data_IF_913833688468
#
_entry.id   IF_913833688468
#
_cell.length_a   1.000
_cell.length_b   1.000
_cell.length_c   1.000
_cell.angle_alpha   90.00
_cell.angle_beta   90.00
_cell.angle_gamma   90.00
#
_symmetry.space_group_name_H-M   'P 1'
#
loop_
_entity.id
_entity.type
_entity.pdbx_description
1 polymer ?
#
# COMPACT_ATOMS: atom_id res chain seq x y z
N UNK A 1 -12.93 25.86 26.64
CA UNK A 1 -13.94 25.01 26.00
C UNK A 1 -13.94 25.50 24.24
N UNK A 2 -13.14 25.28 23.43
CA UNK A 2 -13.55 25.90 21.94
C UNK A 2 -13.36 24.24 21.13
N UNK A 3 -14.60 23.80 20.93
CA UNK A 3 -14.41 22.52 20.17
C UNK A 3 -13.96 23.57 18.36
N UNK A 4 -12.34 23.03 18.14
CA UNK A 4 -12.34 23.01 16.96
C UNK A 4 -12.87 22.01 16.07
N UNK A 5 -13.97 22.31 15.28
CA UNK A 5 -14.32 21.71 14.36
C UNK A 5 -13.45 21.93 13.30
N UNK A 6 -13.04 20.38 13.06
CA UNK A 6 -12.01 20.16 11.77
C UNK A 6 -12.54 20.26 10.84
N UNK A 7 -12.34 21.19 10.02
CA UNK A 7 -13.98 21.16 8.56
C UNK A 7 -12.81 20.36 7.89
N UNK A 8 -13.64 19.42 7.55
CA UNK A 8 -12.91 18.35 6.48
C UNK A 8 -13.30 19.22 5.34
N UNK A 9 -12.30 19.70 4.83
CA UNK A 9 -12.01 19.38 3.41
C UNK A 9 -12.82 18.41 2.58
N UNK A 10 -14.25 18.55 2.23
CA UNK A 10 -14.97 17.76 1.67
C UNK A 10 -14.33 18.28 -0.12
N UNK A 11 -13.63 17.67 -0.77
CA UNK A 11 -13.57 18.41 -2.15
C UNK A 11 -14.71 17.63 -2.72
N UNK A 12 -15.86 18.20 -2.85
CA UNK A 12 -17.15 18.16 -3.87
C UNK A 12 -17.33 17.07 -3.93
N UNK A 13 -17.47 15.86 -2.86
CA UNK A 13 -17.78 14.75 -3.61
C UNK A 13 -18.62 13.93 -3.40
N UNK A 14 -19.35 13.04 -3.91
CA UNK A 14 -21.01 12.81 -4.18
C UNK A 14 -21.30 11.74 -2.55
N UNK A 15 -19.93 11.45 -2.01
CA UNK A 15 -19.77 10.04 -1.09
C UNK A 15 -19.09 9.75 -0.47
N UNK A 16 -18.34 9.11 0.92
CA UNK A 16 -17.31 9.06 1.76
C UNK A 16 -16.41 8.72 0.78
N UNK A 17 -15.27 8.15 0.93
CA UNK A 17 -13.96 8.16 0.21
C UNK A 17 -13.86 6.62 0.02
N UNK A 18 -13.18 6.27 -1.15
CA UNK A 18 -13.07 4.54 -0.30
C UNK A 18 -11.89 4.20 0.91
N UNK A 19 -12.76 3.13 1.63
CA UNK A 19 -12.16 2.69 2.81
C UNK A 19 -10.59 2.36 2.59
N UNK A 20 -10.67 1.43 1.41
CA UNK A 20 -9.34 0.87 1.19
C UNK A 20 -8.46 1.39 0.04
N UNK A 21 -7.80 2.27 -0.02
CA UNK A 21 -6.75 2.58 -1.27
C UNK A 21 -5.29 1.97 -1.47
N UNK A 22 -5.32 1.48 -2.65
CA UNK A 22 -3.70 0.97 -3.09
C UNK A 22 -2.90 1.62 -4.04
N UNK A 23 -1.90 1.75 -4.02
CA UNK A 23 -0.76 3.27 -5.05
C UNK A 23 0.14 2.10 -5.36
N UNK A 24 0.29 1.84 -6.86
CA UNK A 24 1.54 1.99 -7.67
C UNK A 24 2.18 3.10 -7.41
N UNK A 25 3.26 3.31 -6.51
CA UNK A 25 4.47 4.52 -6.40
C UNK A 25 5.19 4.52 -7.55
N UNK A 26 4.87 4.34 -9.00
CA UNK A 26 5.81 4.42 -10.22
C UNK A 26 5.95 6.01 -10.72
N UNK A 27 7.21 5.97 -11.59
CA UNK A 27 7.97 6.88 -12.59
C UNK A 27 8.81 7.35 -11.59
N UNK A 28 9.06 7.71 -10.17
CA UNK A 28 10.09 8.32 -9.43
C UNK A 28 11.63 8.10 -10.58
N UNK A 29 11.84 7.38 -11.12
CA UNK A 29 13.19 7.01 -11.91
C UNK A 29 13.25 8.15 -12.90
N UNK A 30 11.73 7.96 -13.87
CA UNK A 30 11.72 9.04 -15.05
C UNK A 30 11.58 10.59 -15.02
N UNK A 31 11.06 10.58 -13.39
CA UNK A 31 10.63 12.13 -13.11
C UNK A 31 12.11 12.70 -12.83
N UNK A 32 13.03 11.95 -11.93
CA UNK A 32 14.61 12.49 -11.68
C UNK A 32 15.51 12.33 -13.65
N UNK A 33 15.14 11.63 -14.14
CA UNK A 33 16.03 11.56 -15.59
C UNK A 33 15.01 12.65 -16.44
N UNK A 34 14.08 13.24 -16.63
CA UNK A 34 13.40 14.08 -17.38
C UNK A 34 13.93 15.58 -16.34
N UNK A 35 14.20 15.68 -15.41
CA UNK A 35 15.34 16.71 -14.60
C UNK A 35 16.86 16.75 -14.63
N UNK A 36 17.30 15.64 -15.63
CA UNK A 36 18.63 15.74 -15.48
C UNK A 36 19.65 14.76 -13.79
N UNK A 37 18.77 14.38 -12.83
CA UNK A 37 19.12 14.08 -11.52
C UNK A 37 19.02 12.66 -11.32
N UNK A 38 19.78 12.19 -10.68
CA UNK A 38 20.30 10.69 -10.15
C UNK A 38 18.56 10.40 -10.16
N UNK A 39 18.37 9.00 -10.28
CA UNK A 39 17.59 8.22 -9.95
C UNK A 39 16.99 8.13 -8.01
N UNK A 40 17.85 8.10 -7.61
CA UNK A 40 17.84 8.39 -5.98
C UNK A 40 17.42 9.84 -6.00
N UNK A 41 17.14 10.94 -6.48
CA UNK A 41 16.76 11.75 -5.89
C UNK A 41 15.23 11.81 -6.19
N UNK A 42 14.09 11.23 -7.54
CA UNK A 42 13.21 10.56 -7.33
C UNK A 42 12.50 9.72 -6.83
N UNK A 43 13.62 8.43 -6.23
CA UNK A 43 13.24 8.07 -4.89
C UNK A 43 12.67 8.76 -3.80
N UNK A 44 13.83 9.95 -3.55
CA UNK A 44 13.52 10.81 -2.35
C UNK A 44 12.13 11.23 -2.84
N UNK A 45 12.36 12.14 -3.60
CA UNK A 45 10.49 13.28 -3.90
C UNK A 45 9.18 12.24 -3.55
N UNK A 46 9.69 10.97 -4.17
CA UNK A 46 8.59 9.71 -4.07
C UNK A 46 8.01 9.59 -2.71
N UNK A 47 9.23 8.99 -2.05
CA UNK A 47 8.57 9.28 -0.48
C UNK A 47 7.99 10.16 0.11
N UNK A 48 8.70 11.33 0.08
CA UNK A 48 8.49 12.70 0.54
C UNK A 48 6.40 12.57 -0.21
N UNK A 49 6.26 12.58 -1.20
CA UNK A 49 5.37 12.24 -2.01
C UNK A 49 4.04 11.72 -1.45
N UNK A 50 4.56 10.30 -0.81
CA UNK A 50 4.13 9.01 0.21
C UNK A 50 3.50 9.66 1.32
N UNK A 51 4.56 10.04 2.47
CA UNK A 51 3.88 11.60 3.74
C UNK A 51 3.09 12.08 3.37
N UNK A 52 3.07 12.76 2.12
CA UNK A 52 2.06 13.87 1.62
C UNK A 52 0.64 13.29 1.69
N UNK A 53 0.43 12.17 0.69
CA UNK A 53 -0.75 11.56 0.22
C UNK A 53 -1.16 10.76 1.64
N UNK A 54 -0.30 10.06 2.09
CA UNK A 54 -0.76 9.22 3.47
C UNK A 54 -1.53 10.34 4.49
N UNK A 55 -0.90 11.46 4.94
CA UNK A 55 -1.51 11.99 5.84
C UNK A 55 -2.96 12.93 5.13
N UNK A 56 -2.87 12.82 3.78
CA UNK A 56 -4.04 13.53 3.20
C UNK A 56 -5.30 12.26 2.81
N UNK A 57 -4.70 11.16 3.09
CA UNK A 57 -5.74 9.92 2.74
C UNK A 57 -6.23 9.73 4.13
N UNK A 58 -5.61 10.41 5.43
CA UNK A 58 -5.67 9.92 6.44
C UNK A 58 -7.36 11.18 6.95
N UNK A 59 -6.50 12.32 6.50
CA UNK A 59 -7.18 13.58 6.87
C UNK A 59 -8.99 13.14 6.27
N UNK A 60 -8.86 13.00 4.85
CA UNK A 60 -10.15 12.82 4.49
C UNK A 60 -10.82 11.62 4.61
N UNK A 61 -10.33 10.76 5.95
CA UNK A 61 -10.92 9.60 6.45
C UNK A 61 -10.96 8.27 5.64
N UNK A 62 -9.75 8.28 4.76
CA UNK A 62 -9.66 7.22 4.13
C UNK A 62 -9.12 6.20 5.63
N UNK A 63 -9.23 4.58 5.45
CA UNK A 63 -9.05 4.17 6.90
C UNK A 63 -7.65 3.16 6.53
N UNK A 64 -7.50 2.76 4.95
CA UNK A 64 -6.53 1.88 4.65
C UNK A 64 -5.45 2.43 3.45
N UNK A 65 -4.34 2.68 3.51
CA UNK A 65 -3.47 3.18 2.03
C UNK A 65 -2.64 1.79 2.19
N UNK A 66 -2.29 1.04 0.99
CA UNK A 66 -1.11 0.20 0.58
C UNK A 66 -0.40 0.80 -0.57
N UNK A 67 0.79 0.87 -0.32
CA UNK A 67 1.78 1.42 -0.98
C UNK A 67 3.04 0.07 -1.72
N UNK A 68 3.03 0.39 -3.22
CA UNK A 68 4.36 -0.58 -3.60
C UNK A 68 5.59 0.16 -3.47
N UNK A 69 5.99 -0.18 -2.55
CA UNK A 69 8.06 0.51 -1.84
C UNK A 69 8.49 -0.23 -3.13
N UNK A 70 8.77 -1.34 -2.93
CA UNK A 70 9.46 -2.41 -3.27
C UNK A 70 9.25 -4.24 -3.97
N UNK A 71 9.02 -4.02 -4.76
CA UNK A 71 9.01 -5.73 -5.28
C UNK A 71 9.67 -6.45 -5.41
N UNK A 72 9.61 -8.06 -5.53
CA UNK A 72 10.51 -8.90 -5.82
C UNK A 72 11.41 -8.86 -6.92
N UNK A 73 10.73 -8.28 -8.13
CA UNK A 73 11.48 -7.41 -9.54
C UNK A 73 12.86 -6.79 -9.03
N UNK A 74 12.60 -5.93 -8.15
CA UNK A 74 13.55 -5.03 -8.04
C UNK A 74 14.93 -5.01 -7.65
N UNK A 75 15.18 -6.35 -6.93
CA UNK A 75 16.13 -7.09 -6.72
C UNK A 75 17.28 -6.58 -8.58
N UNK A 76 16.34 -6.94 -9.36
CA UNK A 76 16.70 -6.76 -10.76
C UNK A 76 18.18 -5.73 -11.11
N UNK A 77 17.49 -4.63 -9.95
CA UNK A 77 18.38 -2.96 -10.92
C UNK A 77 19.50 -2.97 -9.93
N UNK A 78 20.56 -1.85 -10.74
CA UNK A 78 21.61 -1.54 -10.24
C UNK A 78 21.69 -1.78 -8.40
N UNK A 79 22.86 -2.70 -8.23
CA UNK A 79 22.90 -2.41 -6.27
C UNK A 79 22.84 -0.93 -5.77
N UNK A 80 23.47 -0.18 -6.68
CA UNK A 80 23.47 1.45 -6.13
C UNK A 80 22.43 1.55 -6.16
N UNK A 81 21.09 1.48 -6.79
CA UNK A 81 19.93 1.91 -6.98
C UNK A 81 19.19 0.85 -5.80
N UNK A 82 19.20 -0.48 -5.52
CA UNK A 82 18.73 -0.66 -4.50
C UNK A 82 19.36 -0.64 -3.05
N UNK A 83 20.31 -0.34 -3.03
CA UNK A 83 21.50 -0.19 -1.29
C UNK A 83 20.57 1.57 -1.11
N UNK A 84 19.95 2.60 -2.12
CA UNK A 84 20.02 3.30 -2.07
C UNK A 84 18.35 3.59 -1.76
N UNK A 85 17.72 2.29 -2.04
CA UNK A 85 16.23 2.50 -1.67
C UNK A 85 16.37 1.96 -0.20
N UNK A 86 17.02 0.99 0.00
CA UNK A 86 17.16 0.11 1.09
C UNK A 86 17.40 1.16 2.62
N UNK A 87 18.52 2.26 1.75
CA UNK A 87 18.90 3.75 2.99
C UNK A 87 17.78 4.29 2.97
N UNK A 88 17.43 4.80 2.23
CA UNK A 88 15.78 5.71 2.53
C UNK A 88 15.04 5.04 2.99
N UNK A 89 14.68 4.25 2.90
CA UNK A 89 13.45 3.00 4.33
C UNK A 89 13.41 3.00 5.16
N UNK A 90 15.39 2.84 5.37
CA UNK A 90 15.58 2.34 6.64
C UNK A 90 15.06 4.14 7.53
N UNK A 91 15.79 4.98 6.95
CA UNK A 91 16.01 6.13 7.59
C UNK A 91 14.00 6.94 7.36
N UNK A 92 13.15 6.81 7.22
CA UNK A 92 11.71 6.86 7.07
C UNK A 92 11.95 6.23 8.14
N UNK A 93 11.71 4.49 8.58
CA UNK A 93 11.29 4.19 9.76
C UNK A 93 11.91 4.29 10.85
N UNK A 94 13.44 4.56 10.92
CA UNK A 94 13.48 5.61 11.99
C UNK A 94 12.73 6.62 12.45
N UNK A 95 12.61 7.66 11.66
CA UNK A 95 11.77 8.73 11.80
C UNK A 95 9.64 8.29 12.09
N UNK A 96 9.57 7.32 11.52
CA UNK A 96 8.40 6.75 12.22
C UNK A 96 8.13 6.14 13.53
N UNK A 97 8.92 5.66 13.96
CA UNK A 97 9.05 5.32 15.19
C UNK A 97 8.58 6.37 15.79
N UNK A 98 8.97 7.45 16.11
CA UNK A 98 9.09 8.96 16.66
C UNK A 98 7.68 9.36 16.79
N UNK A 99 6.79 9.30 15.80
CA UNK A 99 6.16 9.76 15.39
C UNK A 99 4.55 9.54 14.77
N UNK A 100 4.59 7.83 14.49
CA UNK A 100 3.29 6.97 14.44
C UNK A 100 2.40 6.79 15.32
N UNK A 101 2.97 6.43 16.45
CA UNK A 101 1.92 6.68 17.61
C UNK A 101 1.70 7.86 18.24
N UNK A 102 1.98 9.04 17.69
CA UNK A 102 1.69 10.15 18.21
C UNK A 102 0.74 10.31 17.22
N UNK A 103 0.66 10.27 16.01
CA UNK A 103 0.13 11.08 14.97
C UNK A 103 -1.50 9.73 14.72
N UNK A 104 -1.05 9.04 15.39
CA UNK A 104 -2.39 7.90 14.94
C UNK A 104 -2.24 7.22 14.11
N UNK A 105 -1.18 6.91 13.62
CA UNK A 105 -0.60 5.95 12.06
C UNK A 105 -0.76 4.31 12.29
N UNK A 106 -1.32 3.33 12.03
CA UNK A 106 -0.32 2.43 12.28
C UNK A 106 0.33 2.11 11.06
N UNK A 107 1.12 1.57 11.12
CA UNK A 107 2.79 0.83 9.99
C UNK A 107 2.29 -0.55 9.98
N UNK A 108 1.84 -1.32 8.98
CA UNK A 108 2.20 -2.69 8.67
C UNK A 108 3.14 -2.81 7.18
N UNK A 109 3.57 -4.25 7.34
CA UNK A 109 4.27 -4.32 5.85
C UNK A 109 3.92 -6.07 5.13
N UNK A 110 3.72 -5.78 4.15
CA UNK A 110 3.27 -7.14 3.31
C UNK A 110 4.93 -7.39 2.34
N UNK A 111 4.72 -8.76 2.87
CA UNK A 111 5.82 -9.11 1.42
C UNK A 111 7.26 -9.95 2.81
N UNK A 112 7.75 -10.74 1.64
CA UNK A 112 8.96 -11.68 2.61
C UNK A 112 9.77 -10.66 2.85
N UNK A 113 10.23 -10.76 4.37
CA UNK A 113 11.48 -10.36 4.75
C UNK A 113 12.08 -10.83 4.98
N UNK A 114 12.64 -11.98 4.61
CA UNK A 114 13.85 -12.75 4.92
C UNK A 114 14.62 -12.09 3.95
N UNK A 115 14.72 -11.86 2.86
CA UNK A 115 15.82 -11.18 1.88
C UNK A 115 16.25 -9.81 2.35
N UNK A 116 15.62 -8.77 2.82
CA UNK A 116 15.81 -7.87 3.94
C UNK A 116 17.00 -7.72 4.98
N UNK A 117 17.75 -7.01 4.94
CA UNK A 117 19.29 -6.49 6.11
C UNK A 117 18.22 -6.85 7.25
N UNK A 118 19.35 -7.78 8.31
CA UNK A 118 18.57 -7.77 9.47
C UNK A 118 17.58 -6.76 10.25
N UNK A 119 18.71 -5.67 9.96
CA UNK A 119 18.85 -4.62 10.94
C UNK A 119 17.52 -3.65 10.28
N UNK A 120 17.30 -3.77 9.09
CA UNK A 120 15.77 -3.38 8.57
C UNK A 120 14.83 -3.95 8.54
N UNK A 121 14.77 -5.07 8.92
CA UNK A 121 14.07 -6.28 9.12
C UNK A 121 13.42 -6.14 10.67
N UNK A 122 14.76 -5.59 11.61
CA UNK A 122 13.98 -5.34 13.02
C UNK A 122 13.56 -4.26 13.18
N UNK A 123 14.05 -3.00 12.37
CA UNK A 123 13.20 -1.91 12.80
C UNK A 123 11.72 -2.01 11.86
N UNK A 124 11.72 -2.51 11.02
CA UNK A 124 10.27 -2.48 10.52
C UNK A 124 9.17 -3.34 11.23
N UNK A 125 9.58 -4.41 11.71
CA UNK A 125 9.25 -5.42 13.03
C UNK A 125 8.55 -4.38 14.00
N UNK A 126 9.75 -3.64 15.05
CA UNK A 126 9.64 -2.75 15.99
C UNK A 126 8.38 -1.77 15.31
N UNK A 127 8.60 -0.71 14.39
CA UNK A 127 7.50 -0.22 13.85
C UNK A 127 5.93 -1.00 13.75
N UNK A 128 5.68 -1.80 13.40
CA UNK A 128 4.46 -2.59 13.48
C UNK A 128 4.03 -2.59 14.76
N UNK A 129 5.10 -3.51 15.57
CA UNK A 129 4.29 -3.97 17.49
C UNK A 129 4.12 -2.57 17.93
N UNK A 130 5.09 -1.21 17.90
CA UNK A 130 4.72 -0.16 18.59
C UNK A 130 3.40 0.21 18.00
N UNK A 131 2.90 0.63 16.93
CA UNK A 131 1.92 1.11 16.38
C UNK A 131 0.56 -0.46 16.52
N UNK A 132 1.07 -1.43 16.92
CA UNK A 132 0.04 -3.07 16.86
C UNK A 132 -1.10 -2.37 17.79
N UNK A 133 -1.19 -1.82 19.00
CA UNK A 133 -1.96 -1.25 20.02
C UNK A 133 -3.12 -0.07 19.40
N UNK A 134 -2.65 0.50 18.53
CA UNK A 134 -3.61 1.35 17.64
C UNK A 134 -5.20 0.85 17.06
N UNK A 135 -6.13 1.69 17.33
CA UNK A 135 -7.49 1.19 17.07
C UNK A 135 -7.55 0.45 15.74
N UNK A 136 -8.40 0.09 15.64
CA UNK A 136 -8.67 -0.71 13.92
C UNK A 136 -9.85 0.48 13.74
N UNK A 137 -10.11 1.58 14.28
CA UNK A 137 -10.67 2.67 13.59
C UNK A 137 -9.45 3.97 13.09
N UNK A 138 -8.39 4.11 13.32
CA UNK A 138 -7.59 5.06 13.18
C UNK A 138 -6.56 4.34 11.51
N UNK A 139 -5.86 5.24 11.31
CA UNK A 139 -5.42 5.22 10.06
C UNK A 139 -4.39 3.94 9.96
N UNK A 140 -3.89 2.79 8.93
CA UNK A 140 -3.35 2.25 8.53
C UNK A 140 -2.72 2.56 7.17
N UNK A 141 -1.12 2.30 7.36
CA UNK A 141 -0.44 2.20 6.44
C UNK A 141 0.18 1.18 5.98
N UNK A 142 -0.23 0.32 5.15
CA UNK A 142 0.65 -1.00 4.25
C UNK A 142 1.61 -0.41 3.53
N UNK A 143 2.97 -0.95 3.80
CA UNK A 143 4.08 -0.95 2.74
C UNK A 143 3.87 -2.40 2.66
N UNK A 144 4.36 -2.22 1.01
CA UNK A 144 4.69 -3.35 0.64
C UNK A 144 6.10 -3.73 0.03
N UNK A 145 7.19 -4.40 0.81
CA UNK A 145 8.83 -4.35 0.57
C UNK A 145 8.64 -5.93 0.37
N UNK A 146 9.88 -5.58 -0.93
CA UNK A 146 10.33 -7.50 -0.99
C UNK A 146 9.14 -8.04 -1.56
N UNK A 147 7.73 -7.45 -1.70
CA UNK A 147 6.30 -8.13 -2.44
C UNK A 147 6.22 -8.29 -3.17
N UNK A 148 5.22 -9.31 -4.09
CA UNK A 148 4.84 -9.74 -5.57
C UNK A 148 3.65 -10.92 -4.91
N UNK A 149 2.40 -10.56 -5.61
CA UNK A 149 1.68 -11.27 -5.03
C UNK A 149 1.23 -12.68 -5.56
N UNK A 150 1.89 -13.45 -6.91
CA UNK A 150 2.89 -14.75 -6.91
C UNK A 150 2.88 -15.02 -6.10
N UNK A 151 4.47 -14.73 -5.66
CA UNK A 151 5.12 -15.15 -4.07
C UNK A 151 3.93 -14.94 -3.03
N UNK A 152 3.55 -14.08 -2.68
CA UNK A 152 1.86 -14.38 -1.46
C UNK A 152 1.66 -15.27 -1.39
N UNK A 153 0.64 -15.61 -2.82
CA UNK A 153 0.15 -16.92 -3.04
C UNK A 153 0.92 -17.97 -3.14
N UNK A 154 1.67 -18.49 -3.33
CA UNK A 154 2.78 -19.18 -3.24
C UNK A 154 3.03 -19.46 -1.56
N UNK A 155 3.51 -18.51 -0.87
CA UNK A 155 3.78 -18.50 0.64
C UNK A 155 2.29 -19.36 1.33
N UNK A 156 1.37 -18.37 0.81
CA UNK A 156 -0.26 -18.99 1.66
C UNK A 156 -0.22 -20.54 0.94
N UNK A 157 0.02 -20.74 0.02
CA UNK A 157 -0.28 -22.25 -0.29
C UNK A 157 0.51 -23.33 -0.07
N UNK A 158 2.06 -22.70 0.42
CA UNK A 158 2.88 -24.17 1.01
C UNK A 158 2.28 -23.59 2.70
N UNK A 159 1.84 -22.95 3.38
CA UNK A 159 1.32 -22.93 4.90
C UNK A 159 0.18 -23.67 4.49
N UNK A 160 -0.70 -23.55 4.15
CA UNK A 160 -1.63 -25.06 3.83
C UNK A 160 -1.60 -25.42 4.01
N UNK A 161 -0.64 -26.56 2.53
CA UNK A 161 -0.32 -27.51 2.22
C UNK A 161 0.30 -28.01 3.42
N UNK A 162 1.19 -27.07 4.14
CA UNK A 162 1.85 -27.81 5.16
C UNK A 162 0.80 -28.41 6.46
N UNK A 163 0.11 -27.73 6.57
CA UNK A 163 -0.99 -27.91 7.48
C UNK A 163 -1.75 -28.77 7.29
N UNK A 164 -2.07 -29.48 6.17
CA UNK A 164 -3.03 -30.30 6.04
C UNK A 164 -1.81 -31.89 5.93
N UNK A 165 -0.81 -31.52 5.65
CA UNK A 165 0.55 -33.04 5.77
C UNK A 165 0.39 -32.83 6.84
N UNK A 166 0.19 -31.88 8.18
CA UNK A 166 0.21 -32.18 9.65
C UNK A 166 -1.34 -32.69 10.23
N UNK A 167 -1.78 -33.05 8.85
CA UNK A 167 -3.77 -33.31 9.05
C UNK A 167 -4.16 -32.40 10.24
N UNK A 168 -3.61 -30.96 10.52
CA UNK A 168 -3.90 -29.96 10.91
C UNK A 168 -5.39 -29.24 10.26
N UNK A 169 -5.65 -29.70 8.84
CA UNK A 169 -6.64 -29.17 8.42
C UNK A 169 -6.56 -30.48 7.21
N UNK A 170 -8.08 -30.14 6.35
CA UNK A 170 -8.09 -31.01 5.25
C UNK A 170 -8.63 -29.93 4.14
N UNK A 171 -8.18 -30.34 2.90
CA UNK A 171 -8.02 -29.79 1.93
C UNK A 171 -9.76 -29.64 1.44
N UNK A 172 -10.50 -29.50 1.51
CA UNK A 172 -11.84 -29.34 1.60
C UNK A 172 -12.14 -28.45 2.28
N UNK A 173 -11.59 -27.78 3.66
CA UNK A 173 -11.94 -26.89 4.35
C UNK A 173 -11.45 -25.29 4.01
N UNK A 174 -10.50 -25.29 2.59
CA UNK A 174 -10.07 -24.25 1.97
C UNK A 174 -11.13 -23.65 1.06
N UNK A 175 -11.57 -22.35 1.67
CA UNK A 175 -12.58 -21.67 1.10
C UNK A 175 -11.46 -19.80 0.77
N UNK A 176 -12.05 -19.08 -0.34
CA UNK A 176 -11.79 -17.91 -0.23
C UNK A 176 -11.49 -16.98 1.09
N UNK A 177 -12.31 -17.11 1.64
CA UNK A 177 -12.71 -16.69 2.93
C UNK A 177 -11.11 -16.73 4.00
N UNK A 178 -10.84 -18.55 4.34
CA UNK A 178 -9.79 -18.98 4.84
C UNK A 178 -8.55 -18.78 4.12
N UNK A 179 -8.53 -18.91 2.79
CA UNK A 179 -7.71 -18.64 2.32
C UNK A 179 -6.63 -16.94 2.25
N UNK A 180 -7.71 -16.46 2.36
CA UNK A 180 -7.11 -14.87 2.87
C UNK A 180 -6.76 -14.41 4.41
N UNK A 181 -6.98 -15.54 5.29
CA UNK A 181 -6.21 -15.50 6.53
C UNK A 181 -5.06 -15.90 6.65
N UNK A 182 -4.40 -16.42 5.15
CA UNK A 182 -2.80 -16.71 5.18
C UNK A 182 -2.04 -15.92 3.92
N UNK A 183 -2.93 -14.81 3.91
CA UNK A 183 -2.23 -13.90 3.07
C UNK A 183 -1.60 -12.65 3.84
N UNK A 184 -0.60 -11.82 3.15
CA UNK A 184 0.05 -10.74 4.05
C UNK A 184 -1.15 -9.41 4.38
N UNK A 185 -2.20 -9.49 3.91
CA UNK A 185 -3.23 -8.73 3.79
C UNK A 185 -4.48 -9.11 4.86
N UNK A 186 -4.28 -10.34 5.69
CA UNK A 186 -4.94 -11.30 6.57
C UNK A 186 -5.45 -10.14 7.18
N UNK A 187 -7.21 -9.73 7.43
CA UNK A 187 -8.14 -8.64 8.49
C UNK A 187 -8.40 -7.41 7.54
N UNK A 188 -7.55 -7.15 6.64
CA UNK A 188 -7.33 -5.74 6.09
C UNK A 188 -8.09 -6.11 4.82
N UNK A 189 -9.52 -5.48 4.89
CA UNK A 189 -10.17 -5.41 3.97
C UNK A 189 -9.62 -5.56 2.28
N UNK A 190 -10.31 -5.87 1.32
CA UNK A 190 -9.47 -5.68 0.45
C UNK A 190 -9.40 -4.04 -0.63
N UNK A 191 -8.62 -3.51 -1.34
CA UNK A 191 -8.76 -2.22 -2.18
C UNK A 191 -9.78 -2.35 -2.85
N UNK A 192 -10.44 -1.08 -2.50
CA UNK A 192 -12.09 -0.78 -3.52
C UNK A 192 -10.98 0.23 -4.18
N UNK A 193 -10.24 0.68 -4.50
CA UNK A 193 -9.61 1.81 -5.84
C UNK A 193 -7.91 1.86 -6.02
N UNK A 194 -7.41 1.22 -6.88
CA UNK A 194 -6.23 0.54 -7.17
C UNK A 194 -5.85 2.40 -8.16
N UNK A 195 -4.53 2.96 -7.52
CA UNK A 195 -4.10 3.95 -8.72
C UNK A 195 -2.49 3.65 -9.11
N UNK A 196 -2.36 3.66 -10.24
CA UNK A 196 -1.37 3.63 -10.88
C UNK A 196 -0.63 5.38 -11.81
N UNK A 197 0.35 5.89 -11.07
CA UNK A 197 0.39 6.93 -11.64
C UNK A 197 1.54 6.20 -13.03
N UNK A 198 1.93 7.62 -13.74
CA UNK A 198 2.68 7.34 -14.82
C UNK A 198 2.49 7.06 -16.12
N UNK A 199 1.21 6.45 -16.47
CA UNK A 199 0.99 6.20 -17.88
C UNK A 199 0.83 4.64 -18.31
N UNK A 200 0.96 3.63 -17.06
CA UNK A 200 1.27 2.46 -16.92
C UNK A 200 0.01 2.01 -16.59
N UNK A 201 -0.82 1.18 -17.31
CA UNK A 201 -1.92 0.13 -17.20
C UNK A 201 -1.91 -1.47 -16.50
N UNK A 202 -0.88 -1.77 -16.26
CA UNK A 202 -0.63 -3.26 -15.58
C UNK A 202 -0.68 -2.94 -13.91
N UNK A 203 -0.62 -4.14 -13.27
CA UNK A 203 -0.75 -4.02 -11.96
C UNK A 203 1.03 -4.70 -11.94
N UNK A 204 1.64 -5.22 -12.72
CA UNK A 204 3.07 -5.32 -12.20
C UNK A 204 3.37 -6.52 -10.98
N UNK A 205 2.16 -7.42 -10.57
CA UNK A 205 2.51 -8.63 -9.67
C UNK A 205 2.02 -7.93 -7.99
N UNK A 206 0.94 -6.49 -8.26
CA UNK A 206 0.79 -6.11 -6.61
C UNK A 206 -0.81 -6.42 -6.34
N UNK A 207 -1.05 -6.65 -5.29
CA UNK A 207 -2.12 -7.33 -4.51
C UNK A 207 -2.94 -8.18 -5.74
N UNK A 208 -2.41 -9.52 -6.11
CA UNK A 208 -2.91 -10.17 -7.14
C UNK A 208 -4.53 -10.74 -6.99
N UNK A 209 -4.61 -11.21 -5.91
CA UNK A 209 -5.91 -11.85 -4.93
C UNK A 209 -6.87 -10.41 -5.03
N UNK A 210 -6.19 -9.85 -4.02
CA UNK A 210 -7.50 -8.52 -3.25
C UNK A 210 -7.87 -7.50 -4.43
N UNK A 211 -7.17 -7.55 -5.54
CA UNK A 211 -7.29 -6.74 -6.37
C UNK A 211 -9.12 -7.19 -7.66
N UNK A 212 -9.14 -8.51 -7.08
CA UNK A 212 -10.72 -9.03 -7.82
C UNK A 212 -11.84 -7.96 -7.73
N UNK A 213 -12.26 -7.45 -7.20
CA UNK A 213 -13.01 -6.53 -7.26
C UNK A 213 -13.01 -4.74 -7.12
N UNK A 214 -11.38 -4.52 -7.48
CA UNK A 214 -11.26 -3.46 -7.19
C UNK A 214 -11.39 -2.24 -8.17
N UNK A 215 -11.74 -0.92 -8.36
CA UNK A 215 -11.61 -0.12 -9.64
C UNK A 215 -10.11 0.15 -9.71
N UNK A 216 -9.79 0.86 -11.08
CA UNK A 216 -8.63 1.21 -11.73
C UNK A 216 -8.51 2.65 -12.22
N UNK A 217 -8.11 3.26 -11.16
CA UNK A 217 -7.29 4.69 -11.89
C UNK A 217 -5.73 4.72 -12.47
N UNK A 218 -5.51 5.23 -13.49
CA UNK A 218 -4.63 5.91 -14.22
C UNK A 218 -4.52 6.89 -14.50
N UNK A 219 -3.07 7.27 -14.18
CA UNK A 219 -2.73 8.92 -14.76
C UNK A 219 -1.11 8.63 -15.40
N UNK A 220 -1.48 9.84 -16.22
CA UNK A 220 0.26 10.13 -17.05
C UNK A 220 1.24 10.57 -15.94
N UNK A 221 0.68 11.31 -14.93
CA UNK A 221 1.29 12.30 -13.51
C UNK A 221 2.19 11.39 -13.27
N UNK A 222 3.68 11.49 -12.85
CA UNK A 222 4.67 10.55 -12.24
C UNK A 222 4.28 10.89 -10.55
N UNK A 223 4.70 9.82 -10.31
CA UNK A 223 4.13 9.57 -8.61
C UNK A 223 5.01 10.92 -7.79
N UNK A 224 6.13 11.38 -8.17
CA UNK A 224 6.42 12.56 -7.08
C UNK A 224 5.92 13.72 -7.18
N UNK A 225 5.26 14.03 -8.73
CA UNK A 225 4.49 14.81 -9.38
C UNK A 225 3.23 14.85 -8.91
N UNK A 226 2.91 13.48 -8.28
CA UNK A 226 1.18 13.05 -7.73
C UNK A 226 0.87 13.33 -6.42
N UNK A 227 -0.26 14.57 -6.63
CA UNK A 227 -0.92 15.47 -5.10
C UNK A 227 -1.81 15.31 -4.78
N UNK A 228 -2.40 15.72 -3.90
CA UNK A 228 -3.75 15.95 -3.29
C UNK A 228 -5.17 15.90 -4.31
N UNK A 229 -4.72 16.65 -5.28
CA UNK A 229 -6.08 17.31 -6.60
C UNK A 229 -5.98 16.07 -7.22
N UNK A 230 -4.31 15.37 -7.67
CA UNK A 230 -4.47 14.41 -8.82
C UNK A 230 -5.46 13.08 -7.66
N UNK A 231 -5.19 12.75 -5.84
CA UNK A 231 -5.81 11.99 -5.73
C UNK A 231 -7.15 12.08 -5.57
N UNK A 232 -8.14 13.57 -5.21
CA UNK A 232 -9.44 13.70 -5.35
C UNK A 232 -10.15 13.17 -6.72
N UNK A 233 -8.94 13.29 -8.26
CA UNK A 233 -9.57 13.02 -8.99
C UNK A 233 -9.62 11.83 -9.52
N UNK A 234 -8.65 10.43 -8.62
CA UNK A 234 -8.98 9.49 -8.48
C UNK A 234 -10.05 8.83 -7.48
N UNK A 235 -10.67 9.83 -7.22
CA UNK A 235 -11.75 9.25 -6.21
C UNK A 235 -13.07 9.71 -6.62
N UNK A 236 -12.89 10.63 -7.27
CA UNK A 236 -14.47 11.10 -8.13
C UNK A 236 -14.45 10.31 -9.32
N UNK A 237 -13.59 9.75 -9.94
CA UNK A 237 -13.46 8.76 -10.91
C UNK A 237 -13.87 7.42 -10.32
N UNK A 238 -13.29 6.87 -9.06
CA UNK A 238 -14.20 6.10 -8.14
C UNK A 238 -15.98 6.05 -8.02
N UNK A 239 -16.00 7.34 -7.44
CA UNK A 239 -17.11 7.46 -7.13
C UNK A 239 -18.67 7.66 -8.12
N UNK A 240 -18.07 7.86 -9.60
CA UNK A 240 -18.65 8.12 -10.83
C UNK A 240 -18.99 7.03 -11.43
N UNK A 241 -18.87 5.81 -10.60
CA UNK A 241 -18.49 3.94 -11.74
C UNK A 241 -19.80 3.64 -10.36
N UNK A 242 -20.83 2.64 -11.54
CA UNK A 242 -21.66 1.86 -11.20
C UNK A 242 -21.17 0.51 -10.35
N UNK A 243 -21.00 0.29 -9.28
CA UNK A 243 -20.12 -0.65 -8.98
C UNK A 243 -21.13 -2.64 -9.11
N UNK A 244 -21.39 -3.25 -9.41
CA UNK A 244 -22.23 -4.10 -9.37
C UNK A 244 -22.41 -5.15 -9.10
N UNK A 245 -21.06 -5.74 -8.52
CA UNK A 245 -20.18 -7.19 -8.04
C UNK A 245 -21.37 -8.28 -8.71
N UNK A 246 -21.43 -7.93 -9.59
CA UNK A 246 -22.15 -9.51 -10.58
C UNK A 246 -24.01 -9.37 -10.36
N UNK A 247 -24.24 -8.43 -9.92
CA UNK A 247 -25.90 -8.15 -10.46
C UNK A 247 -26.05 -7.53 -10.94
N UNK A 248 -27.52 -7.51 -11.79
CA UNK A 248 -28.46 -7.43 -12.31
C UNK A 248 -28.88 -6.04 -11.37
N UNK A 249 -29.09 -4.60 -12.13
CA UNK A 249 -29.71 -4.10 -11.30
C UNK A 249 -31.43 -4.12 -12.25
N UNK A 250 -32.22 -4.84 -11.59
CA UNK A 250 -34.29 -5.05 -12.16
C UNK A 250 -34.22 -3.54 -12.09
#
# INVERSE_FOLDING_TARGET
MSETRNTLHTAGWAASPPRHIAIIMDGNGRWATQRGLPRTAGHKAGAETFRRIATYCKNIGVKYLTVYAFSTENWKRSETEVSAIMALLKKYLLEAVDTMERDHIRLHFFGDMTPIAPELRALAHETDEITEHLSKDDFQANVCLNYGGRDEILRAVRRVAAECAEGKRKPEDLDETLFSTYLDSAGIPDPELIIRPSGEQRLSNFLLWQCAYSEFYYTDTLWPDFDEEELDKAIAAYQSRDRRFGGVKK
#
